data_IF_045992925067
#
_entry.id   IF_045992925067
#
_cell.length_a   1.000
_cell.length_b   1.000
_cell.length_c   1.000
_cell.angle_alpha   90.00
_cell.angle_beta   90.00
_cell.angle_gamma   90.00
#
_symmetry.space_group_name_H-M   'P 1'
#
loop_
_entity.id
_entity.type
_entity.pdbx_description
1 polymer ?
#
# COMPACT_ATOMS: atom_id res chain seq x y z
N UNK A 1 1.18 -26.59 -37.70
CA UNK A 1 0.60 -25.46 -37.92
C UNK A 1 0.92 -24.43 -36.79
N UNK A 2 1.96 -23.73 -36.67
CA UNK A 2 2.68 -23.00 -35.33
C UNK A 2 1.77 -21.74 -35.81
N UNK A 3 0.99 -21.31 -34.56
CA UNK A 3 0.46 -19.82 -34.94
C UNK A 3 1.17 -18.74 -34.35
N UNK A 4 2.09 -17.86 -35.71
CA UNK A 4 3.06 -16.80 -35.05
C UNK A 4 2.17 -16.03 -34.39
N UNK A 5 1.95 -15.76 -32.91
CA UNK A 5 1.34 -14.74 -31.96
C UNK A 5 2.62 -13.86 -32.14
N UNK A 6 2.32 -12.94 -33.27
CA UNK A 6 3.69 -11.49 -33.07
C UNK A 6 3.45 -10.78 -31.69
N UNK A 7 4.26 -11.01 -31.13
CA UNK A 7 4.38 -10.36 -29.76
C UNK A 7 4.54 -9.13 -29.72
N UNK A 8 3.40 -8.32 -29.53
CA UNK A 8 3.62 -7.09 -29.91
C UNK A 8 4.58 -6.46 -28.39
N UNK A 9 5.61 -5.88 -28.54
CA UNK A 9 7.00 -5.00 -27.44
C UNK A 9 5.66 -3.55 -27.00
N UNK A 10 4.47 -5.09 -26.60
CA UNK A 10 4.47 -3.24 -25.39
C UNK A 10 4.95 -3.03 -24.39
N UNK A 11 5.54 -1.58 -25.06
CA UNK A 11 6.64 -0.52 -23.77
C UNK A 11 6.20 -0.62 -23.00
N UNK A 12 6.15 -1.17 -22.01
CA UNK A 12 6.21 -0.92 -20.09
C UNK A 12 6.68 -0.04 -19.75
N UNK A 13 5.88 1.14 -19.63
CA UNK A 13 5.98 2.26 -19.01
C UNK A 13 5.97 2.60 -17.40
N UNK A 14 7.24 2.39 -16.79
CA UNK A 14 7.56 2.25 -15.89
C UNK A 14 7.02 3.75 -15.09
N UNK A 15 6.06 4.31 -14.14
CA UNK A 15 6.02 5.68 -13.29
C UNK A 15 6.08 5.55 -12.06
N UNK A 16 6.89 6.38 -11.57
CA UNK A 16 7.06 6.98 -10.50
C UNK A 16 5.56 7.14 -9.14
N UNK A 17 5.31 6.26 -8.70
CA UNK A 17 3.75 6.76 -7.75
C UNK A 17 4.08 8.17 -6.81
N UNK A 18 5.33 8.50 -6.68
CA UNK A 18 5.77 9.67 -5.84
C UNK A 18 5.89 11.32 -6.67
N UNK A 19 5.61 10.88 -8.17
CA UNK A 19 5.59 11.87 -9.08
C UNK A 19 3.98 12.53 -9.41
N UNK A 20 3.88 13.48 -8.99
CA UNK A 20 2.07 14.12 -8.67
C UNK A 20 1.75 14.34 -9.78
N UNK A 21 2.57 14.47 -11.07
CA UNK A 21 2.23 14.45 -12.39
C UNK A 21 1.57 13.11 -12.94
N UNK A 22 1.72 12.01 -12.06
CA UNK A 22 1.13 10.48 -12.49
C UNK A 22 -0.01 10.33 -11.44
N UNK A 23 -0.13 11.61 -10.79
CA UNK A 23 -1.59 11.13 -9.79
C UNK A 23 -2.32 12.43 -10.34
N UNK A 24 -3.89 12.00 -10.59
CA UNK A 24 -4.71 12.78 -10.34
C UNK A 24 -5.16 13.79 -9.80
N UNK A 25 -5.94 12.89 -8.41
CA UNK A 25 -6.12 13.44 -7.28
C UNK A 25 -5.21 12.57 -5.76
N UNK A 26 -5.52 13.52 -4.88
CA UNK A 26 -4.91 13.08 -3.58
C UNK A 26 -6.32 13.67 -2.52
N UNK A 27 -6.36 12.99 -1.73
CA UNK A 27 -7.56 13.75 -0.36
C UNK A 27 -6.76 13.04 0.78
N UNK A 28 -6.83 13.96 1.81
CA UNK A 28 -6.15 14.40 2.46
C UNK A 28 -4.93 13.46 2.90
N UNK A 29 -3.54 13.44 1.79
CA UNK A 29 -2.31 13.05 1.54
C UNK A 29 -1.92 14.29 1.12
N UNK A 30 -0.46 14.22 1.66
CA UNK A 30 0.81 14.88 1.14
C UNK A 30 2.06 14.26 1.44
N UNK A 31 2.83 14.73 0.05
CA UNK A 31 4.32 14.03 0.06
C UNK A 31 5.36 15.16 0.46
N UNK A 32 5.51 14.77 1.21
CA UNK A 32 6.64 15.40 2.32
C UNK A 32 8.12 14.51 2.59
N UNK A 33 9.20 15.62 2.79
CA UNK A 33 10.32 15.24 2.59
C UNK A 33 10.48 15.34 3.82
N UNK A 34 10.71 14.18 4.99
CA UNK A 34 11.25 14.26 6.46
C UNK A 34 11.72 12.64 6.86
N UNK A 35 12.06 12.53 8.27
CA UNK A 35 12.41 11.91 8.31
C UNK A 35 11.27 11.19 9.60
N UNK A 36 10.89 9.56 9.10
CA UNK A 36 9.98 8.61 9.30
C UNK A 36 10.39 8.41 11.12
N UNK A 37 9.68 8.99 11.47
CA UNK A 37 9.05 9.01 13.03
C UNK A 37 7.81 7.60 13.19
N UNK A 38 8.60 6.70 13.58
CA UNK A 38 6.83 5.87 13.64
C UNK A 38 6.62 5.85 15.11
N UNK A 39 4.97 5.70 15.68
CA UNK A 39 4.97 5.99 16.47
C UNK A 39 5.08 4.95 17.28
N UNK A 40 5.59 4.73 18.97
CA UNK A 40 6.27 4.19 19.86
C UNK A 40 5.40 2.78 19.59
N UNK A 41 3.79 2.79 19.71
CA UNK A 41 2.97 1.56 19.82
C UNK A 41 3.54 0.73 18.62
N UNK A 42 3.64 1.08 17.19
CA UNK A 42 3.55 0.21 15.90
C UNK A 42 4.64 -1.37 16.50
N UNK A 43 4.20 -2.32 15.57
CA UNK A 43 3.23 -2.20 14.49
C UNK A 43 1.89 -2.35 15.37
N UNK A 44 0.92 -1.84 14.80
CA UNK A 44 -0.49 -1.60 14.66
C UNK A 44 -1.42 -3.18 15.39
N UNK A 45 -1.06 -4.26 14.45
CA UNK A 45 -1.20 -5.38 15.09
C UNK A 45 0.05 -5.96 15.24
N UNK A 46 0.17 -7.08 15.99
CA UNK A 46 1.01 -7.98 16.58
C UNK A 46 0.49 -9.70 16.41
N UNK A 47 1.33 -10.85 16.48
CA UNK A 47 1.00 -12.21 16.46
C UNK A 47 0.75 -12.32 17.80
N UNK A 48 -0.41 -12.43 18.41
CA UNK A 48 -0.89 -12.57 19.72
C UNK A 48 -1.02 -14.08 19.91
N UNK A 49 -1.03 -14.81 19.03
CA UNK A 49 -1.28 -16.10 19.26
C UNK A 49 -0.93 -17.18 18.34
N UNK A 50 -0.16 -18.70 18.93
CA UNK A 50 0.72 -19.19 18.08
C UNK A 50 0.06 -19.77 16.54
N UNK A 51 -0.86 -20.15 16.22
CA UNK A 51 -1.85 -20.01 15.33
C UNK A 51 -1.46 -18.99 14.48
N UNK A 52 -1.01 -17.77 14.58
CA UNK A 52 -1.41 -16.53 13.27
C UNK A 52 -0.34 -16.86 12.46
N UNK A 53 -0.07 -16.91 11.27
CA UNK A 53 0.98 -17.68 9.87
C UNK A 53 0.90 -16.18 9.48
N UNK A 54 2.51 -15.84 9.76
CA UNK A 54 3.08 -14.71 9.29
C UNK A 54 2.24 -13.51 8.42
N UNK A 55 2.30 -12.52 9.58
CA UNK A 55 1.50 -11.15 9.03
C UNK A 55 2.09 -10.13 7.89
N UNK A 56 3.21 -10.82 7.06
CA UNK A 56 4.32 -10.50 5.76
C UNK A 56 2.85 -9.84 4.58
N UNK A 57 1.63 -10.88 4.39
CA UNK A 57 0.56 -10.07 4.08
C UNK A 57 -0.88 -9.99 4.41
N UNK A 58 -0.69 -8.90 5.01
CA UNK A 58 -1.87 -8.46 5.49
C UNK A 58 -2.52 -7.21 4.70
N UNK A 59 -3.83 -7.24 4.51
CA UNK A 59 -5.07 -6.77 3.64
C UNK A 59 -4.96 -5.78 4.82
N UNK A 60 -4.43 -4.73 4.78
CA UNK A 60 -5.16 -3.69 5.77
C UNK A 60 -6.00 -2.65 5.68
N UNK A 61 -7.11 -3.20 5.17
CA UNK A 61 -8.70 -2.41 5.18
C UNK A 61 -8.51 -1.91 6.46
N UNK A 62 -8.49 -0.87 6.97
CA UNK A 62 -7.85 -0.17 7.93
C UNK A 62 -9.57 1.01 7.39
N UNK A 63 -10.32 0.73 8.80
CA UNK A 63 -11.87 1.55 9.22
C UNK A 63 -11.07 2.82 10.17
N UNK A 64 -11.96 3.78 10.05
CA UNK A 64 -12.22 4.84 11.30
C UNK A 64 -13.12 4.56 11.85
N UNK A 65 -13.32 4.20 12.91
CA UNK A 65 -14.64 3.58 14.05
C UNK A 65 -14.92 5.43 14.75
N UNK A 66 -15.91 5.52 14.36
CA UNK A 66 -15.86 7.87 14.84
C UNK A 66 -16.81 7.05 16.24
N UNK A 67 -17.55 6.03 16.75
CA UNK A 67 -18.04 5.26 18.01
C UNK A 67 -16.90 5.65 18.73
N UNK A 68 -15.71 4.66 18.51
CA UNK A 68 -14.83 4.77 19.37
C UNK A 68 -13.39 5.47 19.44
N UNK A 69 -13.34 6.53 18.25
CA UNK A 69 -12.49 7.17 18.00
C UNK A 69 -10.70 6.72 17.96
N UNK A 70 -11.30 5.74 16.88
CA UNK A 70 -10.28 4.65 16.86
C UNK A 70 -9.67 4.33 15.43
N UNK A 71 -8.47 4.15 14.77
CA UNK A 71 -8.47 2.72 13.42
C UNK A 71 -8.84 2.08 13.90
N UNK A 72 -9.24 0.98 12.96
CA UNK A 72 -9.25 -0.40 13.43
C UNK A 72 -8.81 -1.20 12.10
#
# INVERSE_FOLDING_TARGET
MAGQDAGKDVKTIRLLFLDDRNVSRSDNAVIKLGDIKKHSSNPLMREDKAWEKRFDNFYGNIIFDKQNDLYK
#
